data_IF_487360997389
#
_entry.id   IF_487360997389
#
_cell.length_a   1.000
_cell.length_b   1.000
_cell.length_c   1.000
_cell.angle_alpha   90.00
_cell.angle_beta   90.00
_cell.angle_gamma   90.00
#
_symmetry.space_group_name_H-M   'P 1'
#
loop_
_entity.id
_entity.type
_entity.pdbx_description
1 polymer ?
#
# COMPACT_ATOMS: atom_id res chain seq x y z
N UNK A 1 30.18 33.31 -0.56
CA UNK A 1 29.33 33.55 -1.71
C UNK A 1 29.96 33.38 -2.67
N UNK A 2 29.18 31.83 -2.59
CA UNK A 2 29.85 30.61 -3.82
C UNK A 2 28.66 30.14 -3.75
N UNK A 3 27.11 30.01 -4.34
CA UNK A 3 26.35 29.04 -4.70
C UNK A 3 26.68 27.18 -4.79
N UNK A 4 26.11 27.15 -3.82
CA UNK A 4 26.34 25.63 -3.58
C UNK A 4 25.26 25.24 -4.96
N UNK A 5 25.09 25.13 -5.55
CA UNK A 5 24.11 24.44 -6.71
C UNK A 5 23.42 23.28 -6.11
N UNK A 6 22.02 24.31 -5.92
CA UNK A 6 20.79 22.89 -6.05
C UNK A 6 21.30 21.83 -6.52
N UNK A 7 21.49 21.08 -6.10
CA UNK A 7 21.83 19.92 -6.57
C UNK A 7 20.78 18.85 -6.62
N UNK A 8 20.01 18.69 -7.76
CA UNK A 8 18.84 18.79 -8.04
C UNK A 8 18.96 17.43 -8.28
N UNK A 9 17.77 16.85 -7.27
CA UNK A 9 18.19 15.02 -7.43
C UNK A 9 17.30 14.97 -8.93
N UNK A 10 18.09 14.36 -9.84
CA UNK A 10 17.69 14.16 -10.87
C UNK A 10 16.19 13.03 -11.02
N UNK A 11 15.20 13.91 -12.06
CA UNK A 11 14.36 13.06 -12.52
C UNK A 11 15.17 12.06 -12.99
N UNK A 12 14.42 11.08 -12.52
CA UNK A 12 15.31 9.48 -13.05
C UNK A 12 14.55 9.29 -14.12
N UNK A 13 14.94 9.34 -15.88
CA UNK A 13 14.39 9.25 -17.22
C UNK A 13 15.22 7.97 -17.67
N UNK A 14 14.75 6.96 -17.86
CA UNK A 14 14.88 5.33 -18.58
C UNK A 14 14.44 5.34 -19.65
N UNK A 15 15.03 5.11 -20.65
CA UNK A 15 14.83 4.57 -22.37
C UNK A 15 14.80 2.91 -21.98
N UNK A 16 13.79 1.92 -22.31
CA UNK A 16 13.83 1.13 -22.14
C UNK A 16 14.34 0.42 -23.45
N UNK A 17 14.90 -0.70 -23.35
CA UNK A 17 15.99 -1.20 -24.45
C UNK A 17 14.77 -2.11 -25.44
N UNK A 18 13.29 -2.65 -24.85
CA UNK A 18 12.92 -3.56 -24.96
C UNK A 18 13.06 -5.39 -24.62
N UNK A 19 14.67 -5.11 -24.30
CA UNK A 19 15.17 -6.51 -23.78
C UNK A 19 15.28 -6.76 -22.20
N UNK A 20 15.32 -5.77 -21.90
CA UNK A 20 14.56 -5.81 -20.14
C UNK A 20 15.89 -4.90 -19.25
N UNK A 21 16.32 -4.27 -20.11
CA UNK A 21 17.36 -2.91 -19.52
C UNK A 21 16.96 -2.05 -20.13
N UNK A 22 17.52 -0.70 -19.64
CA UNK A 22 17.02 0.60 -19.79
C UNK A 22 18.86 1.34 -19.81
N UNK A 23 18.92 2.60 -20.74
CA UNK A 23 19.35 3.44 -20.56
C UNK A 23 19.21 4.69 -19.69
N UNK A 24 19.82 5.33 -18.91
CA UNK A 24 19.60 6.36 -18.35
C UNK A 24 19.80 7.71 -19.17
N UNK A 25 18.95 8.58 -19.09
CA UNK A 25 18.75 10.00 -19.45
C UNK A 25 19.01 10.92 -18.56
N UNK A 26 19.93 11.90 -18.57
CA UNK A 26 20.53 13.12 -17.45
C UNK A 26 19.72 13.99 -17.35
N UNK A 27 18.21 13.80 -18.14
CA UNK A 27 17.13 14.69 -17.66
C UNK A 27 16.20 14.57 -19.20
N UNK A 28 14.90 15.10 -18.42
CA UNK A 28 13.57 14.73 -19.08
C UNK A 28 13.31 15.29 -20.55
N UNK A 29 12.92 14.53 -21.34
CA UNK A 29 12.84 14.66 -22.48
C UNK A 29 11.82 16.32 -22.35
N UNK A 30 11.92 17.04 -23.73
CA UNK A 30 11.31 17.95 -23.49
C UNK A 30 9.97 17.78 -25.06
N UNK A 31 9.78 16.80 -25.36
CA UNK A 31 8.37 16.16 -26.50
C UNK A 31 8.12 14.72 -25.90
N UNK A 32 6.83 14.33 -26.10
CA UNK A 32 7.04 12.58 -26.11
C UNK A 32 8.18 12.06 -27.41
N UNK A 33 8.21 10.65 -27.07
CA UNK A 33 9.06 9.98 -27.78
C UNK A 33 8.52 9.75 -29.20
N UNK A 34 8.87 9.41 -30.42
CA UNK A 34 8.65 9.59 -31.66
C UNK A 34 9.05 8.15 -31.88
N UNK A 35 8.15 7.76 -32.75
CA UNK A 35 8.20 6.25 -33.56
C UNK A 35 9.71 5.69 -33.58
N UNK A 36 9.95 4.74 -32.64
CA UNK A 36 11.38 3.94 -32.53
C UNK A 36 12.24 4.44 -32.42
N UNK A 37 11.51 5.66 -30.78
CA UNK A 37 12.76 6.20 -29.75
C UNK A 37 12.75 5.40 -28.21
N UNK A 38 12.16 4.09 -28.49
CA UNK A 38 12.39 3.33 -27.40
C UNK A 38 10.98 4.01 -26.53
N UNK A 39 10.83 3.02 -25.19
CA UNK A 39 9.68 3.32 -24.30
C UNK A 39 10.57 4.54 -23.25
N UNK A 40 10.03 5.36 -22.70
CA UNK A 40 10.28 6.42 -21.91
C UNK A 40 9.37 6.09 -20.68
N UNK A 41 10.29 5.94 -19.93
CA UNK A 41 9.90 5.84 -18.29
C UNK A 41 10.60 7.30 -17.54
N UNK A 42 9.44 8.55 -17.08
CA UNK A 42 9.95 9.11 -16.19
C UNK A 42 9.79 9.37 -15.15
N UNK A 43 10.13 9.06 -14.15
CA UNK A 43 9.74 8.60 -12.57
C UNK A 43 10.15 10.00 -11.85
N UNK A 44 9.28 10.71 -11.39
CA UNK A 44 9.41 12.44 -10.67
C UNK A 44 8.96 11.81 -9.11
N UNK A 45 9.48 13.14 -8.03
CA UNK A 45 8.99 13.55 -6.96
C UNK A 45 8.46 14.68 -7.27
N UNK A 46 7.24 14.69 -7.09
CA UNK A 46 6.09 16.05 -7.49
C UNK A 46 6.57 16.93 -6.29
N UNK A 47 7.16 16.91 -4.94
CA UNK A 47 7.68 17.82 -3.88
C UNK A 47 8.47 18.26 -4.05
N UNK A 48 9.58 18.29 -5.03
CA UNK A 48 10.14 19.04 -5.80
C UNK A 48 9.88 20.37 -7.21
N UNK A 49 10.11 21.39 -6.69
CA UNK A 49 9.65 22.43 -7.47
C UNK A 49 10.04 22.28 -8.87
N UNK A 50 11.04 22.13 -9.49
CA UNK A 50 11.72 21.57 -10.83
C UNK A 50 10.75 20.71 -11.34
N UNK A 51 10.52 19.49 -10.81
CA UNK A 51 9.89 18.27 -11.26
C UNK A 51 8.41 18.38 -11.41
N UNK A 52 8.16 19.37 -10.15
CA UNK A 52 6.63 19.99 -10.91
C UNK A 52 6.46 20.76 -12.13
N UNK A 53 7.49 21.74 -12.30
CA UNK A 53 7.24 23.01 -13.28
C UNK A 53 7.68 22.21 -14.72
N UNK A 54 8.36 21.42 -14.65
CA UNK A 54 8.39 20.33 -15.96
C UNK A 54 7.18 19.58 -16.42
N UNK A 55 6.51 19.09 -15.48
CA UNK A 55 4.93 18.13 -15.61
C UNK A 55 4.58 19.35 -15.91
N UNK A 56 4.19 20.77 -15.61
CA UNK A 56 3.17 21.36 -15.99
C UNK A 56 3.70 22.41 -17.82
N UNK A 57 4.97 22.57 -17.57
CA UNK A 57 5.21 22.95 -18.47
C UNK A 57 5.83 22.41 -20.22
N UNK A 58 6.92 20.96 -19.87
CA UNK A 58 7.33 20.01 -20.74
C UNK A 58 6.61 18.90 -21.28
N UNK A 59 6.18 18.26 -20.05
CA UNK A 59 5.06 16.99 -20.28
C UNK A 59 4.44 16.51 -21.41
N UNK A 60 3.74 17.77 -22.00
CA UNK A 60 2.98 17.86 -23.14
C UNK A 60 1.24 17.37 -22.33
N UNK A 61 1.11 17.36 -21.20
CA UNK A 61 -0.16 16.53 -20.75
C UNK A 61 -1.62 17.32 -21.03
N UNK A 62 -2.50 16.97 -20.77
CA UNK A 62 -3.95 17.23 -20.66
C UNK A 62 -3.63 17.91 -19.02
N UNK A 63 -4.43 19.08 -18.72
CA UNK A 63 -4.22 19.88 -17.05
C UNK A 63 -5.20 18.56 -16.02
N UNK A 64 -6.05 17.75 -16.42
CA UNK A 64 -6.73 16.83 -16.07
C UNK A 64 -5.55 15.68 -15.31
N UNK A 65 -4.84 15.52 -16.43
CA UNK A 65 -3.11 14.13 -15.75
C UNK A 65 -2.79 15.27 -15.18
N UNK A 66 -2.30 16.15 -15.29
CA UNK A 66 -1.41 16.85 -14.94
C UNK A 66 -1.72 17.23 -13.40
N UNK A 67 -2.71 17.33 -12.89
CA UNK A 67 -3.88 17.71 -11.62
C UNK A 67 -3.66 16.33 -10.90
N UNK A 68 -3.92 15.08 -11.83
CA UNK A 68 -4.04 13.96 -10.78
C UNK A 68 -2.48 13.32 -10.86
N UNK A 69 -1.49 13.29 -11.23
CA UNK A 69 -0.52 13.15 -11.09
C UNK A 69 0.47 14.15 -10.05
N UNK A 70 0.04 15.44 -9.77
CA UNK A 70 -0.06 16.34 -8.50
C UNK A 70 -0.73 16.11 -6.89
N UNK A 71 -2.32 15.49 -7.57
CA UNK A 71 -2.93 15.35 -6.59
C UNK A 71 -2.10 14.93 -5.26
N UNK A 72 -2.13 15.59 -3.80
CA UNK A 72 -1.79 14.76 -2.47
C UNK A 72 -2.08 13.72 -2.24
N UNK A 73 -3.38 13.69 -2.33
CA UNK A 73 -4.33 12.48 -1.74
C UNK A 73 -4.90 12.03 -2.65
N UNK A 74 -4.69 10.29 -3.03
CA UNK A 74 -5.37 9.40 -4.38
C UNK A 74 -5.79 8.51 -3.62
N UNK A 75 -7.07 8.05 -3.94
CA UNK A 75 -8.26 7.30 -3.69
C UNK A 75 -7.17 6.17 -4.82
N UNK A 76 -7.37 4.50 -4.72
CA UNK A 76 -6.69 4.20 -6.11
C UNK A 76 -7.61 3.67 -7.30
N UNK A 77 -7.54 3.84 -8.47
CA UNK A 77 -8.41 4.26 -9.39
C UNK A 77 -7.37 3.74 -10.72
N UNK A 78 -8.16 3.02 -11.56
CA UNK A 78 -7.78 3.56 -13.20
C UNK A 78 -8.44 4.10 -13.73
N UNK A 79 -7.99 5.00 -14.85
CA UNK A 79 -9.02 5.57 -16.03
C UNK A 79 -8.42 5.73 -16.86
N UNK A 80 -9.03 5.11 -18.14
CA UNK A 80 -8.82 5.57 -19.36
C UNK A 80 -9.01 6.50 -19.85
N UNK A 81 -7.82 7.70 -20.61
CA UNK A 81 -8.41 8.69 -21.02
C UNK A 81 -7.49 8.67 -22.52
N UNK A 82 -8.46 8.89 -23.16
CA UNK A 82 -7.91 8.97 -24.92
C UNK A 82 -7.34 7.54 -25.20
N UNK A 83 -6.29 7.90 -25.67
CA UNK A 83 -4.95 6.47 -25.63
C UNK A 83 -4.26 6.19 -24.27
N UNK A 84 -4.25 6.80 -23.76
CA UNK A 84 -3.52 6.46 -22.17
C UNK A 84 -4.54 5.98 -20.94
N UNK A 85 -3.61 6.04 -19.55
CA UNK A 85 -4.14 5.20 -18.89
C UNK A 85 -4.01 6.16 -17.60
N UNK A 86 -4.78 6.41 -16.70
CA UNK A 86 -4.04 7.79 -15.72
C UNK A 86 -4.42 6.13 -14.52
N UNK A 87 -3.58 5.95 -13.31
CA UNK A 87 -3.33 5.28 -12.42
C UNK A 87 -3.24 6.39 -11.16
N UNK A 88 -3.58 5.65 -10.23
CA UNK A 88 -3.16 5.68 -8.90
C UNK A 88 -3.60 4.85 -8.13
N UNK A 89 -2.04 4.39 -7.22
CA UNK A 89 -1.93 2.89 -7.08
C UNK A 89 -1.22 2.99 -5.47
N UNK A 90 -1.73 2.14 -4.51
CA UNK A 90 -0.81 2.35 -3.03
C UNK A 90 -0.18 1.17 -3.11
N UNK A 91 1.39 1.25 -2.23
CA UNK A 91 2.09 0.51 -1.87
C UNK A 91 1.97 0.21 -0.17
N UNK A 92 2.65 -0.53 0.35
CA UNK A 92 3.08 -0.44 1.91
C UNK A 92 4.30 0.52 1.58
N UNK A 93 4.13 1.49 2.87
CA UNK A 93 5.04 2.23 3.44
C UNK A 93 6.34 1.53 4.15
N UNK A 94 7.59 1.46 3.73
CA UNK A 94 8.64 0.95 4.12
C UNK A 94 10.10 2.11 4.56
N UNK A 95 9.45 3.28 4.63
CA UNK A 95 10.19 4.24 4.62
C UNK A 95 10.27 4.57 6.54
N UNK A 96 11.24 5.12 7.03
CA UNK A 96 11.96 5.02 8.04
C UNK A 96 10.59 5.88 9.14
N UNK A 97 10.03 4.83 10.28
CA UNK A 97 9.14 5.56 11.59
C UNK A 97 7.71 5.50 10.42
N UNK A 98 7.41 4.72 9.81
CA UNK A 98 6.11 4.25 9.41
C UNK A 98 5.44 3.08 10.36
N UNK A 99 4.15 3.37 10.03
CA UNK A 99 3.51 2.13 10.86
C UNK A 99 3.42 1.36 9.73
N UNK A 100 3.12 0.14 10.31
CA UNK A 100 2.41 -1.17 9.13
C UNK A 100 1.77 -1.07 8.28
N UNK A 101 0.36 -0.15 8.81
CA UNK A 101 -0.67 0.06 7.98
C UNK A 101 -0.40 1.57 7.29
N UNK A 102 0.52 1.84 7.06
CA UNK A 102 0.92 3.27 6.14
C UNK A 102 1.02 2.78 4.89
N UNK A 103 0.29 3.68 4.12
CA UNK A 103 -0.01 3.20 2.59
C UNK A 103 0.66 4.68 2.07
N UNK A 104 1.93 4.82 1.18
CA UNK A 104 2.10 4.96 0.16
C UNK A 104 1.66 5.52 -1.43
N UNK A 105 1.16 6.88 -1.98
CA UNK A 105 0.93 6.56 -3.46
C UNK A 105 1.64 7.02 -4.22
N UNK A 106 1.59 6.26 -5.47
CA UNK A 106 2.27 6.63 -6.67
C UNK A 106 1.18 6.64 -7.91
N UNK A 107 1.20 8.05 -8.71
CA UNK A 107 0.68 8.20 -9.84
C UNK A 107 1.19 7.47 -11.61
N UNK A 108 0.29 7.33 -11.87
CA UNK A 108 0.69 7.17 -13.37
C UNK A 108 0.05 7.23 -14.45
N UNK A 109 1.02 7.95 -15.46
CA UNK A 109 0.54 8.30 -16.58
C UNK A 109 0.81 6.94 -17.64
N UNK A 110 -0.58 6.34 -18.37
CA UNK A 110 0.91 5.57 -19.57
C UNK A 110 0.32 5.21 -21.05
N UNK A 111 1.03 5.74 -21.75
CA UNK A 111 0.91 5.38 -22.64
C UNK A 111 1.69 4.38 -23.92
N UNK A 112 1.78 4.20 -24.83
CA UNK A 112 2.11 3.06 -25.43
C UNK A 112 3.54 3.06 -25.61
N UNK A 113 4.36 4.62 -25.97
CA UNK A 113 5.69 4.57 -25.76
C UNK A 113 6.44 5.42 -24.59
N UNK A 114 5.27 5.47 -23.24
CA UNK A 114 5.90 7.11 -22.31
C UNK A 114 4.41 6.32 -21.30
N UNK A 115 5.67 6.01 -20.21
CA UNK A 115 5.02 6.27 -18.74
C UNK A 115 5.72 7.76 -18.04
N UNK A 116 4.77 8.35 -17.41
CA UNK A 116 5.24 9.38 -16.52
C UNK A 116 5.08 8.75 -15.08
N UNK A 117 5.12 8.30 -14.09
CA UNK A 117 5.21 8.42 -12.57
C UNK A 117 5.82 9.11 -11.49
N UNK A 118 4.54 9.52 -10.92
CA UNK A 118 4.92 10.59 -9.34
C UNK A 118 5.34 10.11 -8.46
N UNK A 119 5.61 10.28 -7.57
CA UNK A 119 5.30 10.34 -5.91
C UNK A 119 5.91 11.43 -4.93
N UNK A 120 5.45 11.30 -3.89
CA UNK A 120 5.67 12.33 -3.10
C UNK A 120 6.75 11.41 -1.29
N UNK A 121 6.45 10.05 -1.44
CA UNK A 121 7.04 9.39 -0.45
C UNK A 121 7.48 8.15 -1.29
N UNK A 122 8.69 7.39 -1.56
CA UNK A 122 9.61 6.83 -1.94
C UNK A 122 8.70 5.31 -1.78
N UNK A 123 8.83 4.61 -2.57
CA UNK A 123 8.26 2.87 -2.76
C UNK A 123 8.95 2.36 -3.47
N UNK A 124 9.38 1.50 -2.83
CA UNK A 124 10.07 -0.04 -2.43
C UNK A 124 10.24 -0.73 -4.39
N UNK A 125 9.15 -0.76 -4.81
CA UNK A 125 8.68 -1.60 -5.54
C UNK A 125 8.42 -0.91 -7.01
N UNK A 126 9.32 0.39 -6.64
CA UNK A 126 9.86 1.49 -7.67
C UNK A 126 11.26 1.11 -7.93
N UNK A 127 11.78 0.94 -7.30
CA UNK A 127 13.22 0.75 -6.34
C UNK A 127 12.97 -0.95 -6.70
N UNK A 128 12.48 -1.64 -6.88
CA UNK A 128 12.56 -2.99 -7.41
C UNK A 128 12.74 -3.23 -8.97
N UNK A 129 11.83 -2.71 -9.49
CA UNK A 129 11.74 -2.32 -10.68
C UNK A 129 12.95 -1.77 -11.93
N UNK A 130 13.43 -0.46 -10.87
CA UNK A 130 14.80 -0.10 -11.03
C UNK A 130 16.02 -0.95 -11.29
N UNK A 131 16.17 -2.36 -9.71
CA UNK A 131 17.11 -2.73 -10.07
C UNK A 131 16.82 -3.70 -11.09
N UNK A 132 15.79 -4.29 -11.03
CA UNK A 132 15.85 -5.37 -12.85
C UNK A 132 16.09 -4.76 -14.02
N UNK A 133 15.90 -3.72 -13.76
CA UNK A 133 16.44 -3.05 -15.56
C UNK A 133 17.55 -2.62 -16.05
N UNK A 134 18.57 -2.54 -14.26
CA UNK A 134 20.05 -2.47 -14.25
C UNK A 134 20.11 -3.93 -14.83
N UNK A 135 19.67 -4.98 -13.92
CA UNK A 135 20.24 -6.50 -14.42
C UNK A 135 19.82 -7.02 -15.61
N UNK A 136 18.73 -6.28 -16.11
CA UNK A 136 18.65 -6.48 -17.49
C UNK A 136 17.38 -7.43 -17.56
N UNK A 137 16.63 -7.49 -15.98
CA UNK A 137 15.57 -8.41 -16.07
C UNK A 137 14.68 -7.71 -15.75
N UNK A 138 13.80 -6.67 -16.43
CA UNK A 138 13.00 -5.26 -16.38
C UNK A 138 12.24 -5.84 -17.37
N UNK A 139 10.91 -4.72 -17.37
CA UNK A 139 9.91 -4.55 -18.58
C UNK A 139 10.29 -4.74 -20.00
N UNK A 140 9.93 -5.06 -20.81
CA UNK A 140 10.20 -5.36 -21.78
C UNK A 140 9.55 -4.58 -23.20
N UNK A 141 8.02 -4.29 -22.39
CA UNK A 141 7.55 -3.14 -22.93
C UNK A 141 6.56 -2.56 -21.95
N UNK A 142 5.67 -1.49 -22.40
CA UNK A 142 4.63 -0.46 -21.71
C UNK A 142 3.76 -1.58 -20.65
N UNK A 143 2.55 -2.77 -21.32
CA UNK A 143 2.29 -3.57 -20.38
C UNK A 143 3.17 -4.58 -19.38
N UNK A 144 3.85 -4.80 -19.69
CA UNK A 144 5.04 -5.53 -19.15
C UNK A 144 5.38 -4.70 -17.84
N UNK A 145 5.66 -3.36 -18.02
CA UNK A 145 6.09 -2.24 -17.20
C UNK A 145 4.65 -2.29 -16.19
N UNK A 146 3.65 -2.28 -16.41
CA UNK A 146 2.48 -1.67 -15.94
C UNK A 146 2.27 -3.43 -14.73
N UNK A 147 1.88 -4.56 -15.26
CA UNK A 147 1.74 -5.70 -14.71
C UNK A 147 3.07 -6.20 -13.55
N UNK A 148 4.28 -5.51 -13.87
CA UNK A 148 5.47 -6.09 -13.08
C UNK A 148 5.25 -4.89 -12.21
N UNK A 149 5.51 -3.70 -12.37
CA UNK A 149 5.12 -2.90 -11.09
C UNK A 149 3.94 -3.25 -10.19
N UNK A 150 2.65 -3.38 -10.75
CA UNK A 150 1.60 -3.98 -9.97
C UNK A 150 1.80 -4.80 -9.17
N UNK A 151 2.28 -6.09 -9.97
CA UNK A 151 2.84 -6.87 -9.50
C UNK A 151 3.95 -6.78 -7.93
N UNK A 152 4.60 -5.90 -7.63
CA UNK A 152 5.56 -5.89 -7.01
C UNK A 152 5.23 -4.55 -5.65
N UNK A 153 4.41 -4.22 -5.81
CA UNK A 153 2.99 -3.54 -5.27
C UNK A 153 2.29 -4.46 -4.37
N UNK A 154 1.85 -5.14 -5.10
CA UNK A 154 0.68 -6.18 -4.38
C UNK A 154 1.93 -6.95 -3.60
N UNK A 155 2.91 -7.35 -4.10
CA UNK A 155 3.10 -8.62 -3.20
C UNK A 155 4.52 -7.75 -1.83
N UNK A 156 4.76 -6.87 -2.00
CA UNK A 156 5.39 -6.09 -1.10
C UNK A 156 4.11 -6.22 0.17
N UNK A 157 2.55 -6.44 -0.34
CA UNK A 157 1.55 -6.25 1.15
C UNK A 157 1.90 -7.56 1.93
N UNK A 158 2.38 -8.51 1.04
CA UNK A 158 2.30 -9.82 1.63
C UNK A 158 2.87 -10.15 2.92
N UNK A 159 4.27 -9.84 3.64
CA UNK A 159 4.96 -9.64 4.63
C UNK A 159 3.89 -8.63 5.98
N UNK A 160 3.36 -7.65 5.37
CA UNK A 160 2.72 -7.02 6.58
C UNK A 160 1.28 -8.03 6.88
N UNK A 161 0.64 -8.43 5.43
CA UNK A 161 -0.43 -9.23 6.27
C UNK A 161 -0.08 -10.16 6.97
N UNK A 162 1.06 -11.30 6.71
CA UNK A 162 1.02 -12.15 7.66
C UNK A 162 1.32 -11.78 8.58
N UNK A 163 1.99 -10.49 9.37
CA UNK A 163 2.51 -10.14 10.38
C UNK A 163 1.40 -9.76 11.18
N UNK A 164 0.35 -9.49 10.69
CA UNK A 164 -0.82 -8.99 10.93
C UNK A 164 -1.83 -10.51 11.38
N UNK A 165 -1.54 -11.50 10.82
CA UNK A 165 -2.46 -12.71 11.44
C UNK A 165 -1.40 -13.61 12.09
N UNK A 166 -0.18 -13.30 12.58
CA UNK A 166 0.54 -14.01 13.65
C UNK A 166 0.47 -12.78 14.21
N UNK A 167 0.14 -11.91 14.51
CA UNK A 167 -0.11 -11.13 15.66
C UNK A 167 -1.67 -11.19 16.39
N UNK A 168 -2.79 -11.64 15.59
CA UNK A 168 -4.02 -12.01 16.05
C UNK A 168 -3.58 -13.54 16.84
N UNK A 169 -3.14 -14.37 16.09
CA UNK A 169 -2.63 -15.40 16.44
C UNK A 169 -2.07 -15.71 18.00
N UNK A 170 -0.83 -14.88 18.44
CA UNK A 170 -0.66 -14.75 19.11
C UNK A 170 -1.72 -13.89 20.66
N UNK A 171 -2.48 -13.16 19.94
CA UNK A 171 -3.14 -12.52 20.75
C UNK A 171 -4.07 -13.28 21.46
N UNK A 172 -4.61 -14.42 20.72
CA UNK A 172 -5.61 -15.36 20.95
C UNK A 172 -4.85 -16.39 21.92
N UNK A 173 -4.04 -16.80 21.69
CA UNK A 173 -3.31 -17.72 22.82
C UNK A 173 -3.20 -16.82 23.87
N UNK A 174 -2.62 -15.41 23.89
CA UNK A 174 -2.13 -15.20 25.11
C UNK A 174 -3.80 -14.86 25.98
N UNK A 175 -4.85 -13.95 25.37
CA UNK A 175 -5.99 -14.16 26.06
C UNK A 175 -6.23 -15.94 27.09
N UNK A 176 -5.48 -16.52 27.29
CA UNK A 176 -5.27 -17.90 28.04
C UNK A 176 -4.99 -17.70 29.10
N UNK A 177 -3.83 -16.76 29.16
CA UNK A 177 -3.01 -16.02 30.22
C UNK A 177 -2.80 -15.03 31.13
N UNK A 178 -3.94 -14.43 30.91
CA UNK A 178 -4.67 -13.67 32.09
C UNK A 178 -4.07 -12.11 32.01
N UNK A 179 -3.12 -11.32 31.54
CA UNK A 179 -2.77 -10.19 31.66
C UNK A 179 -4.11 -9.10 30.49
N UNK A 180 -4.85 -8.42 31.13
CA UNK A 180 -6.05 -8.11 30.41
C UNK A 180 -5.94 -6.40 30.03
N UNK A 181 -5.38 -5.33 30.53
CA UNK A 181 -4.99 -4.16 29.88
C UNK A 181 -4.46 -3.90 28.41
N UNK A 182 -3.29 -4.30 28.49
CA UNK A 182 -2.04 -4.09 27.18
C UNK A 182 -2.62 -4.53 25.67
N UNK A 183 -3.25 -6.42 26.19
CA UNK A 183 -3.72 -6.79 25.07
C UNK A 183 -5.33 -6.49 24.44
N UNK A 184 -6.11 -5.65 25.49
CA UNK A 184 -7.52 -4.86 24.77
C UNK A 184 -6.77 -3.66 23.92
N UNK A 185 -5.35 -3.04 24.47
CA UNK A 185 -5.37 -2.00 23.50
C UNK A 185 -4.23 -2.62 21.99
N UNK A 186 -3.50 -3.83 22.33
CA UNK A 186 -3.35 -4.38 21.13
C UNK A 186 -4.22 -5.02 20.37
N UNK A 187 -5.29 -5.24 20.67
CA UNK A 187 -6.53 -6.08 19.91
C UNK A 187 -7.16 -5.03 18.72
N UNK A 188 -7.32 -3.76 19.75
CA UNK A 188 -7.52 -2.26 19.18
C UNK A 188 -7.02 -1.82 18.21
N UNK A 189 -5.72 -1.78 18.45
CA UNK A 189 -4.80 -1.42 17.52
C UNK A 189 -4.76 -2.23 16.13
N UNK A 190 -4.84 -3.40 16.43
CA UNK A 190 -4.24 -4.24 15.23
C UNK A 190 -5.70 -4.22 13.95
N UNK A 191 -6.45 -4.02 15.04
CA UNK A 191 -8.28 -4.00 14.52
C UNK A 191 -8.25 -3.02 13.64
N UNK A 192 -7.45 -1.38 14.03
CA UNK A 192 -7.60 -0.93 13.52
C UNK A 192 -6.37 -0.52 12.22
N UNK A 193 -5.45 -1.19 12.41
CA UNK A 193 -4.19 -1.42 11.20
C UNK A 193 -5.16 -2.15 10.02
N UNK A 194 -5.96 -3.26 10.66
CA UNK A 194 -6.15 -4.29 9.17
C UNK A 194 -7.12 -3.17 8.42
N UNK A 195 -8.04 -2.08 9.25
CA UNK A 195 -9.10 -1.65 8.46
C UNK A 195 -8.61 -0.71 7.85
N UNK A 196 -7.80 -0.13 8.35
CA UNK A 196 -7.06 1.22 7.75
C UNK A 196 -6.58 0.50 6.28
N UNK A 197 -5.40 -0.41 6.38
CA UNK A 197 -4.68 -1.17 5.27
C UNK A 197 -5.96 -1.76 3.93
N UNK A 198 -7.00 -2.04 4.42
CA UNK A 198 -7.87 -2.69 3.60
C UNK A 198 -8.88 -1.41 3.02
N UNK A 199 -8.91 -0.57 3.37
CA UNK A 199 -9.94 0.72 3.25
C UNK A 199 -9.07 1.18 1.40
N UNK A 200 -7.68 1.05 1.80
CA UNK A 200 -6.84 1.37 0.52
C UNK A 200 -6.79 0.02 -0.47
N UNK A 201 -7.07 -1.39 0.00
CA UNK A 201 -6.98 -2.44 -1.09
C UNK A 201 -8.36 -2.84 -1.76
N UNK A 202 -8.96 -2.28 -0.82
CA UNK A 202 -10.67 -2.19 -1.77
C UNK A 202 -10.98 -1.53 -3.37
N UNK A 203 -10.31 -0.46 -3.07
CA UNK A 203 -10.41 0.53 -4.49
C UNK A 203 -9.64 -0.21 -5.17
N UNK A 204 -8.67 -0.23 -4.70
CA UNK A 204 -7.21 -0.96 -5.75
C UNK A 204 -7.69 -2.28 -6.19
N UNK A 205 -8.52 -3.44 -5.64
CA UNK A 205 -9.07 -4.45 -6.51
C UNK A 205 -9.83 -3.78 -7.39
N UNK A 206 -10.50 -2.85 -7.35
CA UNK A 206 -11.23 -2.49 -8.08
C UNK A 206 -10.95 -1.69 -9.42
N UNK A 207 -9.89 -0.80 -8.72
CA UNK A 207 -8.39 -0.10 -10.55
C UNK A 207 -8.51 -1.71 -11.10
N UNK A 208 -7.89 -2.57 -10.40
CA UNK A 208 -7.17 -3.85 -11.51
C UNK A 208 -8.02 -4.43 -12.10
N UNK A 209 -8.94 -4.75 -11.44
CA UNK A 209 -10.32 -4.87 -12.29
C UNK A 209 -10.69 -4.33 -13.56
N UNK A 210 -10.74 -3.17 -13.49
CA UNK A 210 -10.74 -2.15 -14.79
C UNK A 210 -9.92 -2.24 -15.53
N UNK A 211 -8.50 -2.41 -15.36
CA UNK A 211 -7.61 -2.50 -16.25
C UNK A 211 -7.58 -4.18 -17.26
N UNK A 212 -8.66 -5.00 -16.55
CA UNK A 212 -8.86 -6.35 -16.67
C UNK A 212 -9.64 -6.60 -18.27
N UNK A 213 -10.76 -5.30 -17.80
CA UNK A 213 -11.90 -5.13 -18.83
C UNK A 213 -11.25 -3.68 -20.09
N UNK A 214 -10.28 -3.10 -19.79
CA UNK A 214 -9.55 -1.95 -20.38
C UNK A 214 -9.00 -3.01 -22.18
N UNK A 215 -8.95 -2.30 -22.86
CA UNK A 215 -8.42 -2.81 -24.37
C UNK A 215 -7.66 -1.30 -24.94
N UNK A 216 -6.50 -1.74 -23.85
CA UNK A 216 -5.41 -0.41 -24.84
C UNK A 216 -4.88 -1.64 -25.68
N UNK A 217 -4.13 -0.64 -26.98
CA UNK A 217 -3.69 -1.60 -27.93
C UNK A 217 -1.86 -1.99 -27.54
N UNK A 218 -1.28 -1.30 -26.39
CA UNK A 218 -0.21 -1.90 -25.77
C UNK A 218 -0.64 -3.03 -24.72
N UNK A 219 -1.95 -2.86 -24.04
CA UNK A 219 -2.20 -4.21 -23.13
C UNK A 219 -3.21 -5.25 -24.06
N UNK A 220 -2.20 -6.36 -24.37
CA UNK A 220 -2.67 -7.64 -24.85
C UNK A 220 -3.05 -8.49 -23.47
N UNK A 221 -3.30 -10.03 -24.13
CA UNK A 221 -4.17 -11.17 -23.32
C UNK A 221 -3.22 -11.99 -22.54
N UNK A 222 -2.15 -11.83 -22.49
CA UNK A 222 -0.95 -12.25 -21.74
C UNK A 222 -0.97 -11.47 -20.80
N UNK A 223 -0.53 -10.04 -20.81
CA UNK A 223 -0.45 -9.16 -20.22
C UNK A 223 -1.48 -8.79 -18.88
N UNK A 224 -3.11 -9.35 -19.57
CA UNK A 224 -4.53 -9.36 -18.62
C UNK A 224 -4.45 -10.85 -18.00
N UNK A 225 -3.68 -12.22 -18.14
CA UNK A 225 -3.75 -13.40 -17.47
C UNK A 225 -2.80 -13.04 -16.53
N UNK A 226 -1.43 -12.17 -16.58
CA UNK A 226 -0.86 -11.72 -15.82
C UNK A 226 -1.56 -11.12 -14.85
N UNK A 227 -1.74 -9.79 -14.67
CA UNK A 227 -2.34 -8.90 -13.63
C UNK A 227 -3.74 -9.88 -13.15
N UNK A 228 -4.32 -10.91 -13.94
CA UNK A 228 -5.32 -11.79 -12.41
C UNK A 228 -5.04 -12.17 -11.51
N UNK A 229 -3.33 -12.87 -11.68
CA UNK A 229 -2.77 -13.58 -10.83
C UNK A 229 -2.49 -12.22 -9.51
N UNK A 230 -1.90 -11.30 -10.03
CA UNK A 230 -1.86 -10.17 -9.19
C UNK A 230 -3.47 -9.52 -8.63
N UNK A 231 -4.54 -9.66 -9.29
CA UNK A 231 -5.73 -9.46 -8.84
C UNK A 231 -6.22 -10.63 -7.53
N UNK A 232 -5.81 -11.53 -8.10
CA UNK A 232 -6.24 -12.99 -7.08
C UNK A 232 -5.29 -12.75 -5.79
N UNK A 233 -4.50 -12.41 -5.93
CA UNK A 233 -3.29 -12.27 -4.39
C UNK A 233 -4.13 -10.91 -3.44
N UNK A 234 -4.09 -10.03 -4.43
CA UNK A 234 -4.73 -8.62 -3.72
C UNK A 234 -6.23 -8.99 -3.33
N UNK A 235 -6.87 -10.13 -3.97
CA UNK A 235 -8.14 -10.40 -3.05
C UNK A 235 -7.77 -11.15 -1.93
N UNK A 236 -7.08 -12.58 -2.04
CA UNK A 236 -6.44 -13.15 -0.99
C UNK A 236 -5.98 -11.84 0.80
N UNK A 237 -5.38 -11.23 -0.06
CA UNK A 237 -4.51 -10.55 1.10
C UNK A 237 -5.75 -9.10 1.99
N UNK A 238 -7.04 -9.02 1.02
CA UNK A 238 -8.23 -8.31 1.27
C UNK A 238 -8.82 -9.39 2.46
N UNK A 239 -9.02 -10.21 2.01
CA UNK A 239 -9.58 -11.71 2.96
C UNK A 239 -9.30 -12.13 4.14
N UNK A 240 -7.78 -12.06 4.28
CA UNK A 240 -6.88 -12.22 5.26
C UNK A 240 -7.02 -10.86 6.17
N UNK A 241 -7.40 -9.56 5.42
CA UNK A 241 -7.12 -8.42 6.54
C UNK A 241 -8.58 -8.37 7.01
N UNK A 242 -10.13 -9.39 6.62
CA UNK A 242 -10.86 -8.97 7.10
C UNK A 242 -11.22 -10.33 7.66
N UNK A 243 -10.43 -11.55 7.79
CA UNK A 243 -10.02 -12.51 9.10
C UNK A 243 -9.47 -11.91 9.75
N UNK A 244 -8.42 -11.04 9.76
CA UNK A 244 -7.50 -10.62 10.95
C UNK A 244 -8.58 -9.18 11.86
N UNK A 245 -9.68 -8.96 10.95
CA UNK A 245 -10.27 -8.08 11.83
C UNK A 245 -11.31 -8.60 13.05
N UNK A 246 -11.77 -9.80 11.94
CA UNK A 246 -13.05 -10.33 13.19
C UNK A 246 -12.58 -11.24 14.02
N UNK A 247 -11.30 -11.92 13.92
CA UNK A 247 -10.41 -12.44 14.96
C UNK A 247 -10.25 -11.50 15.91
N UNK A 248 -9.32 -10.63 15.95
CA UNK A 248 -9.09 -9.73 16.76
C UNK A 248 -10.69 -8.62 17.18
N UNK A 249 -11.86 -9.37 16.84
CA UNK A 249 -13.00 -8.93 17.48
C UNK A 249 -13.32 -9.44 18.84
N UNK A 250 -13.45 -10.75 17.97
CA UNK A 250 -14.10 -12.05 18.70
C UNK A 250 -13.34 -12.47 20.06
N UNK A 251 -11.57 -12.30 20.13
CA UNK A 251 -10.81 -12.34 20.58
C UNK A 251 -10.95 -10.95 22.20
N UNK A 252 -11.28 -10.12 21.93
CA UNK A 252 -11.90 -8.90 22.36
C UNK A 252 -12.75 -8.81 22.97
N UNK A 253 -14.03 -9.42 22.86
CA UNK A 253 -15.12 -9.82 23.50
C UNK A 253 -14.83 -11.12 24.10
N UNK A 254 -13.95 -12.23 23.82
CA UNK A 254 -13.94 -13.08 24.64
C UNK A 254 -12.86 -12.37 26.18
N UNK A 255 -12.38 -11.47 26.11
CA UNK A 255 -11.55 -11.03 26.92
C UNK A 255 -12.32 -10.24 27.69
N UNK A 256 -13.52 -9.46 27.13
CA UNK A 256 -14.44 -9.12 27.95
C UNK A 256 -15.17 -10.14 28.97
N UNK A 257 -15.79 -11.11 28.38
CA UNK A 257 -16.15 -11.83 29.31
C UNK A 257 -15.54 -12.54 30.34
N UNK A 258 -14.22 -13.12 30.58
CA UNK A 258 -13.39 -13.51 31.21
C UNK A 258 -13.12 -12.33 32.11
N UNK A 259 -13.22 -10.99 32.21
CA UNK A 259 -12.72 -10.15 32.86
C UNK A 259 -14.34 -10.06 33.91
N UNK A 260 -15.58 -9.93 33.10
CA UNK A 260 -16.56 -10.02 34.07
C UNK A 260 -16.85 -11.45 35.31
N UNK A 261 -16.20 -12.54 33.98
CA UNK A 261 -16.11 -13.45 34.92
C UNK A 261 -15.31 -13.57 36.63
N UNK A 262 -14.19 -12.85 36.16
CA UNK A 262 -12.76 -12.75 37.22
C UNK A 262 -13.57 -12.09 38.29
N UNK A 263 -14.16 -10.73 37.73
CA UNK A 263 -15.05 -9.42 38.72
C UNK A 263 -16.31 -10.09 39.45
N UNK A 264 -16.84 -11.23 38.82
CA UNK A 264 -17.87 -12.55 39.20
C UNK A 264 -17.14 -13.00 40.56
N UNK A 265 -16.12 -13.52 40.39
CA UNK A 265 -15.90 -14.60 41.40
C UNK A 265 -14.98 -13.85 42.54
N UNK A 266 -14.40 -12.77 42.02
CA UNK A 266 -13.96 -11.82 43.56
C UNK A 266 -15.06 -11.64 44.01
N UNK A 267 -16.28 -10.57 43.21
CA UNK A 267 -17.29 -10.51 44.45
C UNK A 267 -17.96 -11.30 45.27
N UNK A 268 -18.27 -12.96 44.55
CA UNK A 268 -18.78 -14.23 45.39
C UNK A 268 -17.54 -14.18 46.55
N UNK A 269 -16.51 -14.20 46.37
CA UNK A 269 -15.73 -14.56 47.56
C UNK A 269 -15.65 -13.02 48.95
N UNK A 270 -16.04 -11.68 48.25
CA UNK A 270 -16.39 -10.63 49.57
C UNK A 270 -17.58 -11.15 49.61
N UNK A 271 -18.55 -11.40 49.06
CA UNK A 271 -20.02 -11.82 49.84
C UNK A 271 -20.20 -13.26 50.76
N UNK A 272 -18.94 -14.04 50.57
CA UNK A 272 -18.79 -15.20 51.25
C UNK A 272 -17.93 -14.45 52.72
N UNK A 273 -16.91 -13.81 52.60
CA UNK A 273 -16.08 -13.15 53.89
C UNK A 273 -17.68 -12.62 54.30
N UNK A 274 -17.96 -11.67 53.86
CA UNK A 274 -18.90 -10.41 54.06
C UNK A 274 -19.82 -11.38 55.02
N UNK A 275 -20.81 -12.78 54.68
CA UNK A 275 -21.39 -13.41 55.23
C UNK A 275 -21.13 -13.77 56.45
N UNK A 276 -20.05 -14.41 56.70
CA UNK A 276 -19.16 -15.20 57.58
C UNK A 276 -18.54 -14.15 58.54
N UNK A 277 -18.71 -12.66 58.51
CA UNK A 277 -18.12 -11.35 59.65
C UNK A 277 -19.21 -10.92 59.98
N UNK A 278 -20.28 -10.54 59.23
CA UNK A 278 -21.28 -9.81 59.51
C UNK A 278 -22.25 -10.49 60.93
N UNK A 279 -22.48 -11.57 60.94
CA UNK A 279 -23.17 -12.46 62.54
C UNK A 279 -21.67 -12.48 63.62
N UNK A 280 -20.86 -12.28 63.32
CA UNK A 280 -19.39 -12.28 64.38
C UNK A 280 -19.77 -10.74 64.65
N UNK A 281 -19.45 -9.19 64.36
CA UNK A 281 -19.24 -8.29 64.22
C UNK A 281 -20.52 -8.09 65.29
N UNK A 282 -21.83 -8.45 64.93
CA UNK A 282 -22.84 -8.22 65.51
C UNK A 282 -22.77 -8.68 67.70
N UNK A 283 -22.14 -9.76 67.39
CA UNK A 283 -21.83 -10.70 68.62
C UNK A 283 -20.80 -10.39 69.46
N UNK A 284 -19.98 -9.25 69.52
CA UNK A 284 -19.20 -8.97 69.98
C UNK A 284 -18.91 -7.52 69.89
N UNK A 285 -19.81 -6.65 69.43
CA UNK A 285 -20.18 -5.61 69.54
C UNK A 285 -21.42 -4.91 70.54
#
# INVERSE_FOLDING_TARGET
MTDEANEIKPILVYVLDGHGGAQVLPTPPQQPPGPGEGIHWIHLDYTDPDQRDWLNRSAKLNPLVIQALLAEETRPRATPIGEGLLLALRGVNHNVGAEPDDMVSIRIWIESNRIISSRKRSLLSVSDLRGRLEEGSGPKNVGDFLVQLTDRIVWRMTDTVEQFEDRVADLEETVIEQNSLDMRYELATLRRQAISMRRYLSPQREALAQLLVERQPWFNDEHRMRLREVCDRLIRHIEDLDEVRERAAVTHEELLGRLSENLNKRMYVLSIVTAVFLPLGFLTG
#
